data_IF_380820221756
#
_entry.id   IF_380820221756
#
_cell.length_a   1.000
_cell.length_b   1.000
_cell.length_c   1.000
_cell.angle_alpha   90.00
_cell.angle_beta   90.00
_cell.angle_gamma   90.00
#
_symmetry.space_group_name_H-M   'P 1'
#
loop_
_entity.id
_entity.type
_entity.pdbx_description
1 polymer ?
#
# COMPACT_ATOMS: atom_id res chain seq x y z
N UNK A 1 46.27 5.55 25.09
CA UNK A 1 46.03 4.80 23.79
C UNK A 1 44.43 4.30 24.09
N UNK A 2 44.01 5.14 23.33
CA UNK A 2 42.47 4.58 23.10
C UNK A 2 42.52 3.62 22.09
N UNK A 3 41.83 2.57 21.89
CA UNK A 3 41.90 1.72 20.50
C UNK A 3 40.10 2.30 20.46
N UNK A 4 40.38 3.19 19.26
CA UNK A 4 38.78 3.14 18.34
C UNK A 4 38.34 2.13 17.68
N UNK A 5 37.43 0.94 18.20
CA UNK A 5 36.79 -0.16 17.40
C UNK A 5 36.21 0.71 16.08
N UNK A 6 36.92 0.10 14.79
CA UNK A 6 35.92 0.30 13.66
C UNK A 6 35.12 -0.25 13.37
N UNK A 7 33.62 0.40 13.76
CA UNK A 7 32.55 -0.37 13.43
C UNK A 7 32.39 -0.73 12.17
N UNK A 8 31.98 -1.48 12.09
CA UNK A 8 32.06 -2.69 10.84
C UNK A 8 30.36 -2.12 9.91
N UNK A 9 30.83 -1.30 8.59
CA UNK A 9 29.39 -1.34 8.06
C UNK A 9 28.46 -1.72 7.39
N UNK A 10 28.88 -3.49 7.28
CA UNK A 10 28.59 -4.43 6.82
C UNK A 10 27.19 -4.61 8.03
N UNK A 11 27.68 -4.62 9.11
CA UNK A 11 27.03 -4.95 10.56
C UNK A 11 25.81 -3.97 10.42
N UNK A 12 26.16 -2.71 10.32
CA UNK A 12 25.07 -2.02 10.48
C UNK A 12 23.90 -1.84 9.51
N UNK A 13 24.70 -2.54 8.41
CA UNK A 13 23.79 -3.10 7.58
C UNK A 13 22.53 -3.23 7.17
N UNK A 14 23.20 -4.69 7.88
CA UNK A 14 22.54 -6.47 7.94
C UNK A 14 21.02 -5.77 9.23
N UNK A 15 21.80 -5.06 10.00
CA UNK A 15 20.42 -4.73 11.01
C UNK A 15 19.17 -3.80 10.75
N UNK A 16 20.10 -2.50 10.09
CA UNK A 16 18.76 -1.50 9.37
C UNK A 16 18.00 -2.24 8.35
N UNK A 17 18.64 -3.41 7.76
CA UNK A 17 17.77 -4.26 6.54
C UNK A 17 16.56 -4.88 7.27
N UNK A 18 16.80 -5.89 8.28
CA UNK A 18 16.35 -6.62 8.78
C UNK A 18 14.89 -6.24 9.85
N UNK A 19 15.23 -5.20 10.33
CA UNK A 19 13.76 -4.44 10.82
C UNK A 19 13.05 -3.85 9.59
N UNK A 20 13.59 -3.52 9.02
CA UNK A 20 13.04 -2.89 7.26
C UNK A 20 12.23 -3.77 6.89
N UNK A 21 12.55 -5.18 7.35
CA UNK A 21 12.02 -6.61 6.51
C UNK A 21 10.92 -6.87 7.63
N UNK A 22 11.02 -6.70 8.90
CA UNK A 22 10.50 -7.28 9.79
C UNK A 22 8.91 -6.28 9.58
N UNK A 23 9.46 -4.56 9.70
CA UNK A 23 8.07 -3.65 9.92
C UNK A 23 7.19 -3.86 8.89
N UNK A 24 8.01 -3.86 7.84
CA UNK A 24 7.07 -4.41 6.58
C UNK A 24 6.07 -5.67 6.74
N UNK A 25 6.63 -7.00 6.66
CA UNK A 25 5.74 -8.13 6.83
C UNK A 25 4.89 -8.02 7.88
N UNK A 26 4.80 -7.21 9.34
CA UNK A 26 4.19 -7.10 10.15
C UNK A 26 2.94 -5.82 9.58
N UNK A 27 3.14 -4.74 8.58
CA UNK A 27 1.92 -3.77 7.83
C UNK A 27 1.61 -4.74 7.16
N UNK A 28 2.26 -5.46 6.06
CA UNK A 28 1.60 -6.18 4.88
C UNK A 28 0.75 -7.24 5.20
N UNK A 29 0.94 -7.88 6.77
CA UNK A 29 0.06 -8.90 7.45
C UNK A 29 -1.13 -8.29 7.91
N UNK A 30 -0.78 -6.79 8.57
CA UNK A 30 -1.92 -6.59 9.58
C UNK A 30 -2.88 -5.86 8.14
N UNK A 31 -2.46 -5.15 7.32
CA UNK A 31 -3.27 -4.55 6.33
C UNK A 31 -3.97 -5.46 4.94
N UNK A 32 -3.52 -6.48 4.86
CA UNK A 32 -3.80 -7.37 3.60
C UNK A 32 -3.74 -8.70 3.90
N UNK A 33 -3.00 -9.11 5.00
CA UNK A 33 -3.10 -10.47 5.27
C UNK A 33 -2.25 -11.24 4.47
N UNK A 34 -1.55 -10.80 3.79
CA UNK A 34 -0.76 -11.27 2.67
C UNK A 34 0.96 -10.30 3.12
N UNK A 35 1.77 -11.49 3.22
CA UNK A 35 3.45 -10.51 3.24
C UNK A 35 4.42 -10.57 2.32
N UNK A 36 4.21 -11.11 1.11
CA UNK A 36 4.84 -10.95 -0.17
C UNK A 36 4.28 -9.58 -0.85
N UNK A 37 2.95 -9.71 -1.37
CA UNK A 37 2.31 -8.68 -2.08
C UNK A 37 2.19 -7.20 -1.44
N UNK A 38 2.05 -7.62 -0.15
CA UNK A 38 2.06 -6.07 0.41
C UNK A 38 3.60 -5.45 0.77
N UNK A 39 4.53 -6.28 1.30
CA UNK A 39 6.02 -6.03 1.02
C UNK A 39 6.22 -5.09 -0.11
N UNK A 40 5.82 -5.80 -1.26
CA UNK A 40 6.15 -5.09 -2.60
C UNK A 40 5.23 -3.74 -2.78
N UNK A 41 4.04 -3.95 -2.38
CA UNK A 41 3.82 -2.54 -2.49
C UNK A 41 4.09 -1.44 -1.78
N UNK A 42 4.40 -1.46 -0.20
CA UNK A 42 5.30 -1.10 0.73
C UNK A 42 6.38 -0.13 0.11
N UNK A 43 7.83 -1.07 -0.71
CA UNK A 43 8.86 -1.06 -1.03
C UNK A 43 8.42 0.01 -2.64
N UNK A 44 7.48 -0.32 -3.09
CA UNK A 44 7.18 0.31 -4.38
C UNK A 44 6.37 2.49 -3.96
N UNK A 45 6.16 2.09 -3.25
CA UNK A 45 5.48 3.39 -2.47
C UNK A 45 6.76 4.10 -1.67
N UNK A 46 7.78 3.43 -1.16
CA UNK A 46 9.44 4.17 -0.95
C UNK A 46 9.59 4.28 -2.16
N UNK A 47 9.56 4.30 -3.01
CA UNK A 47 10.65 4.28 -4.20
C UNK A 47 9.55 6.04 -4.59
N UNK A 48 8.28 5.72 -4.92
CA UNK A 48 7.25 7.10 -5.30
C UNK A 48 7.56 8.35 -4.28
N UNK A 49 7.50 7.93 -2.90
CA UNK A 49 7.90 9.18 -2.04
C UNK A 49 9.11 9.95 -2.66
N UNK A 50 10.44 8.76 -2.45
CA UNK A 50 11.75 9.56 -3.24
C UNK A 50 11.38 10.39 -4.20
N UNK A 51 11.29 9.81 -5.26
CA UNK A 51 10.78 10.79 -6.45
C UNK A 51 10.16 11.95 -6.19
N UNK A 52 9.19 11.98 -5.52
CA UNK A 52 7.87 12.77 -5.48
C UNK A 52 9.17 14.31 -4.40
N UNK A 53 9.70 13.48 -3.74
CA UNK A 53 10.71 14.55 -3.03
C UNK A 53 11.66 15.01 -3.60
N UNK A 54 12.08 14.47 -4.56
CA UNK A 54 12.90 14.68 -5.72
C UNK A 54 12.38 15.78 -6.71
N UNK A 55 11.15 15.65 -6.86
CA UNK A 55 10.28 16.33 -7.76
C UNK A 55 9.21 17.69 -6.53
N UNK A 56 9.67 17.81 -5.58
CA UNK A 56 9.08 19.02 -4.69
C UNK A 56 10.11 20.10 -4.54
N UNK A 57 11.18 19.94 -5.10
CA UNK A 57 12.27 20.99 -5.24
C UNK A 57 11.83 21.82 -6.95
N UNK A 58 10.97 21.37 -7.96
CA UNK A 58 10.81 22.14 -8.70
C UNK A 58 9.06 22.79 -8.27
N UNK A 59 8.55 22.40 -7.51
CA UNK A 59 7.14 22.98 -7.65
C UNK A 59 6.92 24.18 -7.55
N UNK A 60 7.73 25.27 -7.21
CA UNK A 60 7.97 26.45 -7.08
C UNK A 60 8.03 27.16 -9.08
N UNK A 61 8.58 26.35 -9.58
CA UNK A 61 9.05 26.62 -11.25
C UNK A 61 7.50 26.38 -11.56
N UNK A 62 6.76 28.08 -12.45
CA UNK A 62 5.72 27.51 -12.81
C UNK A 62 5.66 27.09 -14.16
N UNK A 63 4.74 26.10 -14.55
CA UNK A 63 5.24 25.47 -15.75
C UNK A 63 5.64 23.82 -15.83
N UNK A 64 6.61 23.80 -14.64
CA UNK A 64 7.57 22.39 -14.52
C UNK A 64 6.49 21.14 -14.30
N UNK A 65 5.20 21.48 -13.63
CA UNK A 65 4.43 20.22 -13.68
C UNK A 65 3.68 19.56 -14.93
N UNK A 66 3.95 20.51 -16.07
CA UNK A 66 3.49 19.82 -17.13
C UNK A 66 5.21 19.04 -17.85
N UNK A 67 6.14 19.19 -17.31
CA UNK A 67 7.46 18.65 -18.13
C UNK A 67 6.99 17.46 -18.25
N UNK A 68 7.31 16.62 -18.97
CA UNK A 68 7.27 14.69 -18.99
C UNK A 68 8.74 14.81 -18.82
N UNK A 69 8.95 14.16 -17.23
CA UNK A 69 10.28 13.96 -16.68
C UNK A 69 10.55 12.59 -16.67
N UNK A 70 11.72 12.27 -16.67
CA UNK A 70 12.00 10.40 -16.56
C UNK A 70 11.21 10.23 -14.92
N UNK A 71 11.16 10.61 -13.87
CA UNK A 71 9.93 10.71 -12.84
C UNK A 71 8.79 10.39 -13.39
N UNK A 72 8.00 11.02 -13.90
CA UNK A 72 6.51 10.84 -14.08
C UNK A 72 6.21 9.51 -14.89
N UNK A 73 7.40 9.29 -15.54
CA UNK A 73 7.13 7.73 -16.51
C UNK A 73 7.56 6.87 -15.37
N UNK A 74 8.49 6.82 -14.64
CA UNK A 74 8.49 5.48 -13.67
C UNK A 74 7.43 5.88 -12.34
N UNK A 75 6.54 6.76 -11.77
CA UNK A 75 5.83 6.79 -11.07
C UNK A 75 4.62 6.59 -11.71
N UNK A 76 4.33 6.39 -12.96
CA UNK A 76 3.14 6.12 -13.96
C UNK A 76 3.43 4.38 -13.49
N UNK A 77 4.70 3.89 -13.98
CA UNK A 77 4.45 2.35 -14.02
C UNK A 77 4.57 1.88 -12.26
N UNK A 78 4.90 2.54 -11.16
CA UNK A 78 5.09 1.90 -9.85
C UNK A 78 3.46 2.45 -9.87
N UNK A 79 2.44 3.08 -10.22
CA UNK A 79 1.07 3.47 -9.83
C UNK A 79 0.21 2.21 -10.46
N UNK A 80 0.77 2.06 -11.87
CA UNK A 80 0.04 0.34 -12.56
C UNK A 80 0.34 -0.81 -11.58
N UNK A 81 1.94 -0.75 -11.70
CA UNK A 81 2.01 -2.11 -10.45
C UNK A 81 1.30 -2.06 -8.61
N UNK A 82 1.13 -1.19 -8.39
CA UNK A 82 0.24 -1.33 -7.17
C UNK A 82 -0.44 -0.98 -6.97
N UNK A 83 -1.43 -1.26 -8.62
CA UNK A 83 -2.97 -0.74 -8.70
C UNK A 83 -2.56 -2.40 -9.12
N UNK A 84 -1.67 -3.42 -10.10
CA UNK A 84 -1.96 -4.69 -10.12
C UNK A 84 -1.90 -5.45 -8.92
N UNK A 85 -1.30 -5.37 -8.43
CA UNK A 85 -1.11 -5.94 -6.76
C UNK A 85 -1.71 -6.00 -6.03
N UNK A 86 -2.91 -4.63 -5.34
CA UNK A 86 -3.62 -4.62 -4.92
C UNK A 86 -4.82 -5.27 -5.16
N UNK A 87 -5.46 -5.09 -6.98
CA UNK A 87 -6.17 -5.95 -7.31
C UNK A 87 -6.46 -7.72 -7.18
N UNK A 88 -5.28 -7.88 -7.22
CA UNK A 88 -4.83 -9.16 -7.32
C UNK A 88 -4.97 -9.60 -5.54
N UNK A 89 -4.53 -9.39 -4.37
CA UNK A 89 -5.19 -9.19 -3.16
C UNK A 89 -6.43 -9.18 -2.88
N UNK A 90 -7.32 -8.25 -3.40
CA UNK A 90 -8.85 -8.19 -3.80
C UNK A 90 -9.37 -9.12 -4.10
N UNK A 91 -9.06 -9.81 -5.34
CA UNK A 91 -9.53 -10.77 -6.04
C UNK A 91 -9.95 -11.68 -5.23
N UNK A 92 -8.59 -12.17 -4.80
CA UNK A 92 -8.15 -13.45 -3.90
C UNK A 92 -8.79 -13.48 -2.73
N UNK A 93 -9.41 -12.36 -1.88
CA UNK A 93 -10.23 -12.31 -0.66
C UNK A 93 -11.45 -12.61 -0.94
N UNK A 94 -12.44 -12.22 -1.95
CA UNK A 94 -13.01 -11.97 -2.05
C UNK A 94 -13.77 -13.28 -2.97
N UNK A 95 -13.11 -14.34 -3.53
CA UNK A 95 -12.66 -15.48 -3.92
C UNK A 95 -12.90 -15.98 -2.34
N UNK A 96 -12.15 -16.33 -1.35
CA UNK A 96 -11.82 -16.77 -0.23
C UNK A 96 -13.31 -16.87 0.36
N UNK A 97 -13.96 -15.57 0.83
CA UNK A 97 -15.08 -14.85 1.30
C UNK A 97 -16.22 -15.84 0.90
N UNK A 98 -16.53 -15.89 -1.21
CA UNK A 98 -17.80 -16.55 -1.37
C UNK A 98 -17.67 -17.96 -1.24
N UNK A 99 -16.36 -18.76 -0.99
CA UNK A 99 -15.59 -20.38 -0.48
C UNK A 99 -16.75 -19.82 0.71
N UNK A 100 -16.59 -19.14 1.66
CA UNK A 100 -16.88 -19.47 3.01
C UNK A 100 -15.66 -19.86 4.02
N UNK A 101 -14.54 -19.50 3.16
CA UNK A 101 -13.25 -20.15 4.55
C UNK A 101 -13.37 -18.60 5.32
N UNK A 102 -12.42 -19.23 6.19
CA UNK A 102 -12.24 -18.31 7.42
C UNK A 102 -11.39 -17.01 7.09
N UNK A 103 -11.34 -16.16 6.78
CA UNK A 103 -10.74 -14.89 6.05
C UNK A 103 -10.06 -13.91 7.49
N UNK A 104 -9.13 -14.17 7.64
CA UNK A 104 -8.06 -13.35 8.78
C UNK A 104 -8.94 -11.99 8.26
N UNK A 105 -9.31 -11.69 9.69
CA UNK A 105 -9.66 -10.14 10.24
C UNK A 105 -8.66 -9.10 10.04
N UNK A 106 -8.40 -8.96 8.56
CA UNK A 106 -7.43 -8.02 7.96
C UNK A 106 -7.81 -6.82 7.72
N UNK A 107 -7.86 -5.52 7.81
CA UNK A 107 -8.08 -4.60 7.32
C UNK A 107 -9.33 -4.07 6.34
N UNK A 108 -8.59 -4.69 5.51
CA UNK A 108 -8.89 -5.13 4.10
C UNK A 108 -10.24 -5.87 3.76
N UNK A 109 -10.02 -7.05 4.49
CA UNK A 109 -11.91 -7.95 5.06
C UNK A 109 -12.35 -7.28 5.77
N UNK A 110 -11.96 -6.30 6.57
CA UNK A 110 -13.24 -5.61 7.33
C UNK A 110 -13.71 -4.52 6.71
N UNK A 111 -12.62 -3.85 5.38
CA UNK A 111 -13.52 -2.84 4.73
C UNK A 111 -14.78 -3.65 3.99
N UNK A 112 -13.81 -4.88 2.92
CA UNK A 112 -14.67 -5.41 1.91
C UNK A 112 -16.24 -6.06 2.35
N UNK A 113 -15.89 -6.30 4.00
CA UNK A 113 -17.29 -7.26 4.84
C UNK A 113 -18.19 -6.04 4.92
N UNK A 114 -17.90 -4.72 5.41
CA UNK A 114 -18.58 -3.62 5.71
C UNK A 114 -19.06 -3.09 4.65
N UNK A 115 -18.80 -3.63 3.31
CA UNK A 115 -19.34 -3.04 2.21
C UNK A 115 -20.11 -4.19 1.38
N UNK A 116 -20.35 -5.43 1.99
CA UNK A 116 -21.09 -6.28 1.36
C UNK A 116 -22.75 -6.62 2.58
N UNK A 117 -22.50 -6.16 3.67
CA UNK A 117 -23.86 -6.36 4.51
C UNK A 117 -24.70 -5.85 3.78
N UNK A 118 -25.32 -6.01 3.16
CA UNK A 118 -26.77 -5.58 2.55
C UNK A 118 -27.91 -6.66 2.20
N UNK A 119 -28.07 -7.15 3.55
CA UNK A 119 -29.13 -7.82 3.21
C UNK A 119 -30.77 -7.61 4.41
N UNK A 120 -31.81 -7.12 3.88
CA UNK A 120 -32.78 -7.39 5.28
C UNK A 120 -33.20 -6.35 5.78
N UNK A 121 -33.23 -5.14 5.84
CA UNK A 121 -33.29 -4.23 6.99
C UNK A 121 -33.97 -2.58 6.04
N UNK A 122 -35.48 -2.78 6.20
CA UNK A 122 -36.32 -1.06 6.17
C UNK A 122 -35.37 -0.47 7.01
N UNK A 123 -34.78 0.70 6.21
CA UNK A 123 -34.60 2.12 7.21
C UNK A 123 -35.05 3.46 6.32
N UNK A 124 -35.83 4.31 6.33
CA UNK A 124 -36.29 5.31 6.12
C UNK A 124 -35.54 6.63 6.19
N UNK A 125 -35.44 7.33 5.10
CA UNK A 125 -34.58 8.67 5.46
C UNK A 125 -33.30 9.34 4.77
N UNK A 126 -33.05 9.57 3.90
CA UNK A 126 -31.76 10.34 3.30
C UNK A 126 -30.71 10.45 4.44
N UNK A 127 -29.64 9.02 4.08
CA UNK A 127 -28.54 9.26 3.80
C UNK A 127 -28.22 8.16 3.06
N UNK A 128 -27.25 8.83 1.75
CA UNK A 128 -27.26 7.80 0.91
C UNK A 128 -25.14 7.57 1.36
N UNK A 129 -25.42 6.27 1.97
CA UNK A 129 -24.62 5.21 2.32
C UNK A 129 -23.94 5.04 1.05
N UNK A 130 -22.67 5.86 0.82
CA UNK A 130 -21.72 6.03 -0.20
C UNK A 130 -20.92 4.71 -0.28
N UNK A 131 -21.49 3.25 -0.29
CA UNK A 131 -21.04 2.00 -0.94
C UNK A 131 -19.84 2.31 -1.90
N UNK A 132 -18.48 2.21 -1.49
CA UNK A 132 -17.68 2.31 -2.10
C UNK A 132 -17.16 1.16 -3.13
N UNK A 133 -17.09 1.33 -4.17
CA UNK A 133 -16.39 0.37 -5.00
C UNK A 133 -15.29 -0.08 -5.01
N UNK A 134 -14.28 -1.39 -5.18
CA UNK A 134 -13.13 -2.17 -5.56
C UNK A 134 -12.33 -1.23 -6.24
N UNK A 135 -12.81 -0.35 -7.01
CA UNK A 135 -12.04 0.83 -7.30
C UNK A 135 -11.60 2.15 -6.73
N UNK A 136 -12.75 2.06 -5.61
CA UNK A 136 -12.49 3.37 -4.75
C UNK A 136 -11.58 2.91 -3.38
N UNK A 137 -11.35 1.85 -2.86
CA UNK A 137 -11.19 0.90 -1.81
C UNK A 137 -9.22 0.71 -2.47
N UNK A 138 -9.00 0.81 -3.91
CA UNK A 138 -7.69 0.35 -4.55
C UNK A 138 -7.15 1.89 -4.46
N UNK A 139 -8.06 3.08 -4.91
CA UNK A 139 -7.48 4.26 -4.59
C UNK A 139 -7.17 5.36 -3.22
N UNK A 140 -7.82 4.51 -2.09
CA UNK A 140 -7.81 4.90 -0.46
C UNK A 140 -6.64 3.66 -0.11
N UNK A 141 -5.80 2.97 -1.04
CA UNK A 141 -4.78 1.92 -0.96
C UNK A 141 -3.24 2.48 -1.17
#
# INVERSE_FOLDING_TARGET
MTKKARKNPLKSRLHGNSYRFLTGDVISRAAFGSSHEGRRIFELQKEMVKLVLELLQFIFIPGWRFVPTKANKRMKAYSEEVEFLLRGIIDQRIKAMRRGEKVCDDLLTTLLGSNSKSDGTHKNGNQTDKKMSIDDVIHEC
#
